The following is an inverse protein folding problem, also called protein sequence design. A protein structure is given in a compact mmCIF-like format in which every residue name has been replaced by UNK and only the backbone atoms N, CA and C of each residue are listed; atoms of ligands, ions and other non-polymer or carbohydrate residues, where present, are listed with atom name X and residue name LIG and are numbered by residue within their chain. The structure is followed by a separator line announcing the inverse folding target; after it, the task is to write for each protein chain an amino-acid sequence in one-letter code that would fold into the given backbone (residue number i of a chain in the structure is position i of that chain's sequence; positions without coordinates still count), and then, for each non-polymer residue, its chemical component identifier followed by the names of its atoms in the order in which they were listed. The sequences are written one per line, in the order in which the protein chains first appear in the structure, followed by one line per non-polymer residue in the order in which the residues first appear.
data_IF_689574993179
#
_entry.id   IF_689574993179
#
_cell.length_a   1.000
_cell.length_b   1.000
_cell.length_c   1.000
_cell.angle_alpha   90.00
_cell.angle_beta   90.00
_cell.angle_gamma   90.00
#
_symmetry.space_group_name_H-M   'P 1'
#
loop_
_entity.id
_entity.type
_entity.pdbx_description
1 polymer ?
#
# COMPACT_ATOMS: atom_id res chain seq x y z
N UNK A 1 16.99 46.28 17.88
CA UNK A 1 15.77 46.33 16.82
C UNK A 1 14.47 45.95 17.17
N UNK A 2 13.40 46.63 17.28
CA UNK A 2 12.10 47.28 17.60
C UNK A 2 11.34 45.82 17.99
N UNK A 3 11.48 45.94 19.32
CA UNK A 3 10.30 44.89 19.87
C UNK A 3 8.96 44.57 19.27
N UNK A 4 7.97 45.93 19.15
CA UNK A 4 7.08 46.05 18.39
C UNK A 4 6.59 44.91 17.56
N UNK A 5 7.17 44.51 16.49
CA UNK A 5 6.73 43.73 15.50
C UNK A 5 7.12 42.01 15.53
N UNK A 6 7.80 41.67 16.88
CA UNK A 6 7.93 40.35 17.09
C UNK A 6 6.58 39.44 17.30
N UNK A 7 5.69 39.92 18.14
CA UNK A 7 4.63 39.32 18.90
C UNK A 7 3.74 39.70 17.33
N UNK A 8 3.59 40.76 16.69
CA UNK A 8 2.49 40.01 15.33
C UNK A 8 3.34 39.01 14.29
N UNK A 9 4.34 39.19 14.37
CA UNK A 9 4.95 38.26 13.49
C UNK A 9 4.52 36.66 13.62
N UNK A 10 4.77 36.61 14.78
CA UNK A 10 4.81 35.30 15.59
C UNK A 10 3.32 34.73 15.41
N UNK A 11 2.43 35.70 15.68
CA UNK A 11 1.19 35.31 15.37
C UNK A 11 0.64 35.07 13.76
N UNK A 12 1.11 36.12 12.71
CA UNK A 12 0.80 35.69 11.44
C UNK A 12 1.43 33.58 11.38
N UNK A 13 2.51 33.67 11.31
CA UNK A 13 3.05 32.47 11.31
C UNK A 13 2.40 31.00 11.90
N UNK A 14 1.58 31.50 13.14
CA UNK A 14 0.67 30.68 13.83
C UNK A 14 -0.40 30.29 13.03
N UNK A 15 -0.95 31.59 12.45
CA UNK A 15 -1.94 31.53 11.73
C UNK A 15 -1.72 30.89 10.14
N UNK A 16 -0.74 30.87 9.94
CA UNK A 16 0.10 30.47 8.40
C UNK A 16 0.06 28.91 8.78
N UNK A 17 0.84 28.17 10.02
CA UNK A 17 0.69 27.20 10.39
C UNK A 17 -0.79 26.29 10.26
N UNK A 18 -1.96 27.19 11.72
CA UNK A 18 -2.91 26.21 11.41
C UNK A 18 -3.84 26.05 10.28
N UNK A 19 -3.62 27.07 9.60
CA UNK A 19 -4.63 27.09 8.11
C UNK A 19 -4.13 25.68 6.74
N UNK A 20 -2.52 25.89 7.16
CA UNK A 20 -2.08 24.29 6.47
C UNK A 20 -2.18 23.16 7.18
N UNK A 21 -2.24 22.93 8.20
CA UNK A 21 -2.79 21.68 9.17
C UNK A 21 -4.46 21.83 8.58
N UNK A 22 -5.12 22.60 8.68
CA UNK A 22 -6.21 22.60 8.81
C UNK A 22 -6.95 22.53 7.13
N UNK A 23 -6.51 22.62 6.25
CA UNK A 23 -6.75 22.85 5.00
C UNK A 23 -5.59 21.72 4.11
N UNK A 24 -4.73 21.00 4.78
CA UNK A 24 -4.25 19.67 4.34
C UNK A 24 -4.78 18.96 3.52
N UNK A 25 -4.22 18.15 2.29
CA UNK A 25 -4.90 17.79 1.38
C UNK A 25 -6.02 16.60 1.89
N UNK A 26 -7.03 16.48 1.57
CA UNK A 26 -8.21 15.55 2.31
C UNK A 26 -7.62 14.51 1.54
N UNK A 27 -6.77 13.89 1.44
CA UNK A 27 -6.24 12.51 0.72
C UNK A 27 -7.43 11.55 0.71
N UNK A 28 -8.18 11.36 0.40
CA UNK A 28 -9.29 9.99 0.30
C UNK A 28 -8.83 8.45 0.93
N UNK A 29 -9.55 8.20 2.17
CA UNK A 29 -9.15 6.87 2.57
C UNK A 29 -9.26 5.95 1.21
N UNK A 30 -8.70 4.97 0.51
CA UNK A 30 -9.29 3.76 -0.26
C UNK A 30 -8.66 2.23 -0.11
N UNK A 31 -9.53 1.47 -0.40
CA UNK A 31 -9.34 0.11 -0.65
C UNK A 31 -7.77 -0.46 -1.56
N UNK A 32 -7.51 -1.10 -1.20
CA UNK A 32 -6.16 -1.79 -2.26
C UNK A 32 -6.77 -3.02 -2.82
N UNK A 33 -6.36 -3.27 -3.74
CA UNK A 33 -6.55 -4.70 -4.71
C UNK A 33 -5.06 -4.68 -5.06
N UNK A 34 -4.83 -6.09 -5.34
CA UNK A 34 -3.41 -6.41 -5.83
C UNK A 34 -4.12 -7.87 -6.83
N UNK A 35 -3.77 -7.74 -8.29
CA UNK A 35 -3.88 -8.44 -8.75
C UNK A 35 -2.54 -9.09 -9.15
N UNK A 36 -2.76 -10.47 -9.02
CA UNK A 36 -1.15 -11.41 -9.36
C UNK A 36 -1.17 -12.32 -10.24
N UNK A 37 -0.04 -12.66 -10.98
CA UNK A 37 -0.25 -13.58 -11.80
C UNK A 37 0.97 -14.51 -11.65
N UNK A 38 0.65 -15.96 -10.84
CA UNK A 38 1.76 -16.67 -10.70
C UNK A 38 2.22 -17.31 -11.46
N UNK A 39 3.41 -17.97 -11.54
CA UNK A 39 4.16 -19.28 -12.41
C UNK A 39 3.57 -20.55 -12.16
N UNK A 40 3.08 -20.78 -10.80
CA UNK A 40 2.99 -21.98 -10.34
C UNK A 40 1.60 -21.75 -9.72
N UNK A 41 0.57 -23.05 -9.42
CA UNK A 41 -0.78 -23.09 -9.03
C UNK A 41 -0.29 -23.67 -7.36
N UNK A 42 -1.37 -23.25 -6.50
CA UNK A 42 -1.32 -23.70 -4.99
C UNK A 42 -0.65 -22.36 -4.23
N UNK A 43 -1.13 -21.34 -4.83
CA UNK A 43 -0.53 -20.23 -3.93
C UNK A 43 -2.23 -20.16 -3.31
N UNK A 44 -2.10 -19.96 -1.86
CA UNK A 44 -3.38 -19.56 -1.10
C UNK A 44 -3.02 -18.10 -0.72
N UNK A 45 -4.31 -17.05 -0.49
CA UNK A 45 -3.73 -15.66 0.40
C UNK A 45 -4.10 -15.51 1.96
N UNK A 46 -2.71 -15.10 2.74
CA UNK A 46 -3.22 -15.53 4.04
C UNK A 46 -3.01 -14.25 4.76
N UNK A 47 -3.49 -13.31 3.70
CA UNK A 47 -3.80 -11.63 4.85
C UNK A 47 -3.18 -10.65 3.66
N UNK A 48 -3.00 -9.32 5.02
CA UNK A 48 -1.72 -8.41 4.30
C UNK A 48 -1.56 -8.01 5.96
N UNK A 49 -0.15 -7.32 5.58
CA UNK A 49 0.76 -6.64 6.49
C UNK A 49 1.31 -5.81 6.13
N UNK A 50 0.90 -4.53 7.29
CA UNK A 50 1.41 -2.58 6.82
C UNK A 50 2.52 -2.56 7.82
N UNK A 51 3.40 -1.90 7.60
CA UNK A 51 4.74 -1.38 7.54
C UNK A 51 5.00 -0.14 7.20
N UNK A 52 4.53 1.74 7.98
CA UNK A 52 4.48 2.70 7.63
C UNK A 52 3.33 2.76 5.96
N UNK A 53 3.84 3.39 5.12
CA UNK A 53 2.76 4.04 3.98
C UNK A 53 3.49 2.18 2.56
N UNK A 54 4.06 1.03 3.32
CA UNK A 54 4.20 -0.22 2.69
C UNK A 54 2.56 -0.82 2.80
N UNK A 55 2.13 -1.44 2.08
CA UNK A 55 1.09 -2.52 2.76
C UNK A 55 1.83 -4.12 1.96
N UNK A 56 1.85 -5.32 2.37
CA UNK A 56 2.46 -6.59 1.72
C UNK A 56 1.48 -7.61 2.07
N UNK A 57 0.77 -7.87 0.85
CA UNK A 57 -0.49 -9.11 0.48
C UNK A 57 0.49 -10.41 0.87
N UNK A 58 0.29 -11.47 1.42
CA UNK A 58 0.91 -12.19 2.02
C UNK A 58 0.32 -13.53 1.40
N UNK A 59 1.06 -14.48 0.42
CA UNK A 59 0.75 -15.77 -0.28
C UNK A 59 1.14 -17.15 -0.20
N UNK A 60 0.82 -18.47 0.47
CA UNK A 60 1.42 -19.08 1.39
C UNK A 60 1.03 -20.14 0.01
N UNK A 61 2.08 -21.35 -0.59
CA UNK A 61 1.99 -22.05 -1.25
C UNK A 61 3.14 -23.44 -0.69
N UNK A 62 2.16 -24.06 -0.01
CA UNK A 62 2.44 -25.51 0.42
C UNK A 62 2.54 -27.11 -0.40
N UNK A 63 3.39 -27.93 -0.46
CA UNK A 63 3.02 -29.11 -0.82
C UNK A 63 4.74 -29.32 -1.37
N UNK A 64 4.38 -31.12 -2.14
CA UNK A 64 5.68 -31.51 -2.77
C UNK A 64 5.93 -31.21 -4.36
N UNK A 65 4.61 -31.18 -4.49
CA UNK A 65 4.72 -31.31 -6.16
C UNK A 65 3.57 -29.73 -6.42
N UNK A 66 3.98 -28.71 -6.93
CA UNK A 66 3.22 -27.75 -7.89
C UNK A 66 2.98 -27.97 -9.38
N UNK A 67 1.82 -27.65 -9.66
CA UNK A 67 1.65 -27.17 -10.85
C UNK A 67 1.96 -26.25 -11.74
N UNK A 68 3.24 -26.87 -12.73
CA UNK A 68 3.94 -25.60 -13.67
C UNK A 68 2.48 -24.72 -14.64
N UNK A 69 1.59 -24.43 -14.03
CA UNK A 69 0.37 -23.73 -14.68
C UNK A 69 0.56 -22.30 -14.33
N UNK A 70 0.18 -20.95 -15.40
CA UNK A 70 0.25 -19.81 -14.64
C UNK A 70 -1.15 -19.80 -14.32
N UNK A 71 -1.22 -19.02 -13.22
CA UNK A 71 -2.48 -19.04 -12.39
C UNK A 71 -2.69 -17.48 -12.02
N UNK A 72 -3.84 -17.00 -11.56
CA UNK A 72 -4.33 -15.50 -11.36
C UNK A 72 -4.38 -15.57 -9.80
N UNK A 73 -4.31 -14.58 -9.20
CA UNK A 73 -5.22 -14.40 -7.75
C UNK A 73 -5.00 -13.31 -7.09
N UNK A 74 -6.11 -12.71 -6.86
CA UNK A 74 -6.59 -11.35 -6.16
C UNK A 74 -7.03 -11.15 -4.97
N UNK A 75 -6.60 -10.35 -4.36
CA UNK A 75 -6.17 -9.79 -2.96
C UNK A 75 -7.08 -8.39 -2.53
N UNK A 76 -7.44 -8.59 -1.65
CA UNK A 76 -7.91 -7.26 -1.27
C UNK A 76 -7.61 -6.33 0.58
N UNK A 77 -8.00 -5.72 0.84
CA UNK A 77 -7.98 -4.99 1.94
C UNK A 77 -9.45 -5.46 2.89
N UNK A 78 -9.78 -5.54 3.41
CA UNK A 78 -10.60 -5.41 4.48
C UNK A 78 -11.17 -3.52 4.72
N UNK A 79 -9.90 -2.78 5.31
CA UNK A 79 -10.23 -1.22 5.52
C UNK A 79 -9.30 -0.44 4.28
N UNK A 80 -10.25 0.61 4.90
CA UNK A 80 -9.55 1.64 3.47
C UNK A 80 -8.10 2.39 4.19
N UNK A 81 -7.44 3.38 3.60
CA UNK A 81 -5.80 3.62 4.22
C UNK A 81 -5.93 4.40 3.19
N UNK A 82 -4.89 5.56 3.93
CA UNK A 82 -4.24 6.67 3.40
C UNK A 82 -3.03 6.63 3.00
N UNK A 83 -2.40 7.07 2.24
CA UNK A 83 -1.04 7.52 1.88
C UNK A 83 -0.17 5.69 2.03
N UNK A 84 -0.32 5.10 1.29
CA UNK A 84 0.31 3.93 0.74
C UNK A 84 1.09 4.07 -0.07
N UNK A 85 2.46 4.01 -0.66
CA UNK A 85 3.02 4.36 -1.60
C UNK A 85 3.70 3.00 -2.38
N UNK A 86 3.44 2.30 -1.33
CA UNK A 86 4.38 1.20 -1.99
C UNK A 86 3.43 -0.10 -1.88
N UNK A 87 2.75 -1.06 -2.44
CA UNK A 87 2.63 -2.42 -2.17
C UNK A 87 3.53 -3.60 -2.61
N UNK A 88 3.65 -4.72 -1.91
CA UNK A 88 4.35 -5.93 -2.81
C UNK A 88 3.35 -6.88 -2.57
N UNK A 89 3.94 -7.95 -2.54
CA UNK A 89 3.38 -9.01 -2.60
C UNK A 89 4.45 -10.10 -1.99
N UNK A 90 4.28 -11.11 -0.99
CA UNK A 90 5.01 -12.23 -0.37
C UNK A 90 4.88 -13.52 -0.53
N UNK A 91 5.47 -14.03 -1.45
CA UNK A 91 5.07 -15.69 -1.77
C UNK A 91 6.36 -16.50 -0.81
N UNK A 92 5.53 -17.16 0.13
CA UNK A 92 5.67 -18.31 0.96
C UNK A 92 6.04 -19.68 0.45
N UNK A 93 6.89 -20.26 -0.19
CA UNK A 93 7.01 -21.26 -1.04
C UNK A 93 7.58 -22.71 -0.12
N UNK A 94 7.10 -23.31 0.74
CA UNK A 94 7.78 -24.12 1.59
C UNK A 94 8.78 -23.66 2.52
N UNK A 95 8.42 -22.18 2.95
CA UNK A 95 9.25 -21.33 4.03
C UNK A 95 10.62 -20.66 2.84
N UNK A 96 10.34 -20.70 1.32
CA UNK A 96 11.16 -20.40 1.07
C UNK A 96 10.46 -18.27 0.61
N UNK A 97 10.91 -17.41 1.05
CA UNK A 97 10.19 -16.30 0.81
C UNK A 97 10.69 -15.68 -0.20
N UNK A 98 9.84 -15.14 -1.07
CA UNK A 98 10.01 -14.30 -2.06
C UNK A 98 9.29 -12.86 -2.20
N UNK A 99 9.98 -11.88 -2.05
CA UNK A 99 8.82 -10.71 -2.47
C UNK A 99 9.12 -9.90 -3.86
N UNK A 100 7.91 -9.69 -4.37
CA UNK A 100 7.75 -9.02 -5.32
C UNK A 100 6.68 -7.06 -5.15
N UNK A 101 7.08 -6.00 -5.85
CA UNK A 101 7.10 -4.99 -5.58
C UNK A 101 5.76 -5.18 -6.71
N UNK A 102 4.65 -4.59 -6.49
CA UNK A 102 3.22 -4.66 -7.39
C UNK A 102 3.13 -2.75 -8.11
N UNK A 103 2.75 -2.79 -8.87
CA UNK A 103 2.86 -1.69 -9.91
C UNK A 103 1.26 -1.80 -9.97
N UNK A 104 1.04 -0.23 -9.64
CA UNK A 104 -0.61 0.92 -9.55
C UNK A 104 -0.37 1.07 -11.39
N UNK A 105 -2.24 0.35 -11.70
CA UNK A 105 -2.36 0.57 -12.93
C UNK A 105 -3.73 0.57 -13.23
N UNK A 106 -4.55 1.14 -11.87
CA UNK A 106 -5.57 1.57 -11.98
C UNK A 106 -6.11 2.57 -10.42
N UNK A 107 -6.68 3.58 -10.35
CA UNK A 107 -6.99 4.43 -9.13
C UNK A 107 -8.02 5.19 -9.45
N UNK A 108 -8.69 5.13 -8.37
CA UNK A 108 -10.29 6.25 -8.53
C UNK A 108 -10.48 6.59 -6.67
N UNK A 109 -11.20 7.38 -6.45
CA UNK A 109 -11.45 8.00 -4.64
C UNK A 109 -11.72 7.32 -4.25
N UNK A 110 -11.84 6.05 -4.35
CA UNK A 110 -12.02 4.82 -3.53
C UNK A 110 -11.26 3.51 -3.74
N UNK A 111 -10.80 3.51 -4.26
CA UNK A 111 -10.26 2.30 -4.97
C UNK A 111 -8.53 2.52 -5.48
N UNK A 112 -7.73 1.87 -5.19
CA UNK A 112 -6.38 2.02 -5.65
C UNK A 112 -6.56 0.34 -6.16
N UNK A 113 -5.95 0.09 -7.65
CA UNK A 113 -4.98 -1.45 -8.06
C UNK A 113 -4.21 -1.45 -8.65
N UNK A 114 -3.48 -2.86 -8.26
CA UNK A 114 -2.06 -2.84 -8.25
C UNK A 114 -2.02 -4.12 -8.98
N UNK A 115 -0.70 -4.22 -9.53
CA UNK A 115 -0.75 -5.87 -10.72
C UNK A 115 0.74 -6.17 -10.53
N UNK A 116 1.05 -7.62 -10.49
CA UNK A 116 2.22 -7.91 -10.33
C UNK A 116 2.23 -9.79 -11.08
N UNK A 117 3.41 -9.89 -11.79
CA UNK A 117 3.96 -10.75 -12.32
C UNK A 117 5.29 -11.71 -11.54
N UNK A 118 4.84 -12.65 -10.50
CA UNK A 118 5.77 -13.41 -10.44
C UNK A 118 7.05 -13.82 -11.37
N UNK A 119 8.19 -13.37 -10.79
CA UNK A 119 9.20 -13.58 -11.91
C UNK A 119 10.19 -14.98 -11.53
#
# INVERSE_FOLDING_TARGET
MNSKYIIPGIMVLLLIGAIYIALGPNIPEKYIFVDVTFKMGGAEYQGYTIQGSKITFEFKREGDFFTQAITSGFASTSERFRNITDVYIKIDTNGDINYYKAEKFYETDDVVKYQVIEK
#
